data_IF_655743099194
#
_entry.id   IF_655743099194
#
_cell.length_a   1.000
_cell.length_b   1.000
_cell.length_c   1.000
_cell.angle_alpha   90.00
_cell.angle_beta   90.00
_cell.angle_gamma   90.00
#
_symmetry.space_group_name_H-M   'P 1'
#
loop_
_entity.id
_entity.type
_entity.pdbx_description
1 polymer ?
#
# COMPACT_ATOMS: atom_id res chain seq x y z
N UNK A 1 -18.81 -13.43 2.79
CA UNK A 1 -17.48 -13.76 3.58
C UNK A 1 -16.66 -12.64 3.70
N UNK A 2 -16.65 -11.49 4.77
CA UNK A 2 -15.64 -10.11 4.18
C UNK A 2 -14.15 -10.33 4.49
N UNK A 3 -13.69 -10.06 3.98
CA UNK A 3 -12.06 -9.82 4.09
C UNK A 3 -11.77 -9.53 5.45
N UNK A 4 -11.14 -9.58 6.08
CA UNK A 4 -10.02 -8.84 7.12
C UNK A 4 -8.77 -7.96 6.84
N UNK A 5 -9.47 -7.01 7.41
CA UNK A 5 -8.12 -5.75 7.91
C UNK A 5 -6.84 -6.29 7.82
N UNK A 6 -5.68 -6.16 7.48
CA UNK A 6 -4.59 -6.50 8.01
C UNK A 6 -3.68 -5.55 8.57
N UNK A 7 -3.57 -4.35 7.63
CA UNK A 7 -2.82 -3.26 8.03
C UNK A 7 -2.80 -2.33 7.17
N UNK A 8 -2.14 -1.24 7.52
CA UNK A 8 -1.88 -0.34 6.79
C UNK A 8 -0.19 -0.46 5.87
N UNK A 9 0.29 -0.45 4.57
CA UNK A 9 1.41 -0.35 3.63
C UNK A 9 2.11 0.69 3.28
N UNK A 10 1.14 1.65 3.24
CA UNK A 10 1.37 2.76 2.57
C UNK A 10 0.95 3.89 2.69
N UNK A 11 1.58 5.17 2.08
CA UNK A 11 0.55 6.53 2.28
C UNK A 11 1.46 6.88 0.79
N UNK A 12 0.28 7.83 0.20
CA UNK A 12 0.46 8.72 -0.91
C UNK A 12 0.74 9.95 -0.67
N UNK A 13 1.82 10.64 -1.13
CA UNK A 13 1.80 12.09 -0.65
C UNK A 13 1.72 13.09 -2.13
N UNK A 14 0.95 14.11 -1.92
CA UNK A 14 1.43 14.41 -3.50
C UNK A 14 2.44 15.78 -2.73
N UNK A 15 2.92 16.08 -4.34
CA UNK A 15 4.49 17.16 -4.20
C UNK A 15 4.37 17.65 -5.18
N UNK A 16 5.25 18.86 -4.88
CA UNK A 16 5.25 19.74 -6.50
C UNK A 16 6.26 19.24 -7.33
N UNK A 17 7.25 18.56 -6.49
CA UNK A 17 8.44 18.27 -7.51
C UNK A 17 8.84 16.99 -6.87
N UNK A 18 8.86 15.64 -7.24
CA UNK A 18 9.84 14.74 -6.48
C UNK A 18 10.90 15.01 -5.90
N UNK A 19 11.82 15.57 -6.69
CA UNK A 19 13.61 15.91 -6.47
C UNK A 19 13.31 16.74 -5.48
N UNK A 20 12.70 18.04 -5.71
CA UNK A 20 12.67 19.09 -4.12
C UNK A 20 12.22 18.15 -2.53
N UNK A 21 11.31 17.16 -3.19
CA UNK A 21 10.45 16.63 -1.85
C UNK A 21 11.26 15.48 -0.96
N UNK A 22 12.18 15.00 -2.69
CA UNK A 22 13.36 14.25 -1.80
C UNK A 22 14.38 14.74 -1.28
N UNK A 23 14.82 15.87 -1.58
CA UNK A 23 15.74 17.18 -0.84
C UNK A 23 15.35 17.23 0.46
N UNK A 24 14.13 17.94 0.40
CA UNK A 24 13.40 18.30 1.70
C UNK A 24 13.38 17.33 3.19
N UNK A 25 13.12 15.59 2.62
CA UNK A 25 12.74 14.39 3.51
C UNK A 25 14.42 13.93 3.72
N UNK A 26 15.26 14.26 2.55
CA UNK A 26 16.87 13.62 3.02
C UNK A 26 17.27 14.24 4.11
N UNK A 27 16.77 15.96 3.96
CA UNK A 27 17.34 16.34 5.48
C UNK A 27 17.16 16.26 6.47
N UNK A 28 15.87 15.35 6.61
CA UNK A 28 15.09 15.37 7.93
C UNK A 28 15.24 13.95 8.06
N UNK A 29 15.25 12.61 7.45
CA UNK A 29 15.73 11.44 7.81
C UNK A 29 16.47 11.02 6.63
N UNK A 30 16.97 9.72 7.29
CA UNK A 30 17.87 9.06 6.68
C UNK A 30 16.98 8.36 5.02
N UNK A 31 17.02 8.85 3.86
CA UNK A 31 16.17 8.04 3.15
C UNK A 31 16.67 6.80 2.27
N UNK A 32 15.84 5.82 2.36
CA UNK A 32 16.08 4.83 1.20
C UNK A 32 15.29 4.65 -0.13
N UNK A 33 15.34 4.73 -1.33
CA UNK A 33 13.95 4.28 -2.08
C UNK A 33 13.68 2.91 -2.33
N UNK A 34 12.57 2.80 -2.36
CA UNK A 34 12.04 1.29 -2.90
C UNK A 34 12.28 1.31 -4.56
N UNK A 35 11.75 2.20 -4.94
CA UNK A 35 11.42 2.50 -6.37
C UNK A 35 11.87 3.64 -7.28
N UNK A 36 11.32 4.11 -8.57
CA UNK A 36 10.83 5.29 -8.69
C UNK A 36 10.74 5.30 -10.16
N UNK A 37 9.40 5.94 -10.55
CA UNK A 37 8.60 5.97 -11.80
C UNK A 37 8.85 7.85 -12.41
N UNK A 38 8.53 8.31 -13.61
CA UNK A 38 8.69 8.93 -13.96
C UNK A 38 7.73 10.12 -13.14
N UNK A 39 7.90 11.11 -12.35
CA UNK A 39 6.97 11.79 -11.39
C UNK A 39 6.40 11.23 -10.21
N UNK A 40 6.91 9.93 -9.98
CA UNK A 40 7.19 9.53 -8.45
C UNK A 40 8.59 8.86 -7.66
N UNK A 41 8.79 8.66 -6.53
CA UNK A 41 9.50 8.02 -5.94
C UNK A 41 8.44 7.04 -4.74
N UNK A 42 9.55 6.32 -4.28
CA UNK A 42 9.17 5.28 -3.32
C UNK A 42 9.87 5.25 -1.89
N UNK A 43 9.48 5.73 -1.12
CA UNK A 43 10.20 6.01 -0.25
C UNK A 43 10.59 4.45 0.97
N UNK A 44 11.14 3.85 0.94
CA UNK A 44 11.11 2.48 1.33
C UNK A 44 11.38 3.42 3.29
N UNK A 45 10.79 2.21 3.94
CA UNK A 45 10.50 2.01 5.47
C UNK A 45 10.49 0.40 5.89
N UNK A 46 11.17 -0.33 5.14
CA UNK A 46 10.91 -2.00 5.54
C UNK A 46 9.95 -2.54 4.92
N UNK A 47 8.81 -3.08 5.55
CA UNK A 47 7.92 -3.48 4.87
C UNK A 47 6.92 -2.94 4.47
N UNK A 48 6.76 -1.20 4.70
CA UNK A 48 5.67 -0.41 3.83
C UNK A 48 6.94 0.91 3.46
N UNK A 49 6.35 1.70 2.74
CA UNK A 49 6.85 2.65 2.13
C UNK A 49 6.26 3.74 1.74
N UNK A 50 6.28 5.16 1.50
CA UNK A 50 5.72 6.44 1.40
C UNK A 50 5.89 6.21 -0.30
N UNK A 51 4.92 6.69 -0.95
CA UNK A 51 4.76 7.05 -2.49
C UNK A 51 4.86 8.87 -1.98
N UNK A 52 5.52 9.36 -2.83
CA UNK A 52 5.36 10.81 -3.44
C UNK A 52 5.66 10.89 -4.83
N UNK A 53 4.23 11.86 -5.11
CA UNK A 53 3.15 11.05 -6.22
C UNK A 53 3.51 13.14 -6.67
N UNK A 54 4.05 13.40 -7.82
CA UNK A 54 3.92 15.02 -8.69
C UNK A 54 2.46 15.20 -8.98
N UNK A 55 1.85 16.00 -8.73
CA UNK A 55 0.32 17.03 -8.97
C UNK A 55 0.80 16.83 -10.12
N UNK A 56 -0.32 16.03 -11.34
CA UNK A 56 -0.27 15.81 -12.62
C UNK A 56 -1.14 16.61 -12.57
N UNK A 57 -1.18 18.16 -12.66
CA UNK A 57 -2.22 18.93 -13.24
C UNK A 57 -3.71 19.14 -12.56
N UNK A 58 -4.48 19.81 -12.83
CA UNK A 58 -5.86 19.66 -12.18
C UNK A 58 -7.02 18.58 -12.11
N UNK A 59 -6.39 17.54 -11.62
CA UNK A 59 -7.16 16.53 -10.80
C UNK A 59 -8.28 17.22 -9.53
N UNK A 60 -9.12 17.52 -10.19
CA UNK A 60 -10.01 17.88 -9.70
C UNK A 60 -10.95 17.05 -8.85
N UNK A 61 -10.58 16.88 -7.07
CA UNK A 61 -11.27 15.56 -6.54
C UNK A 61 -10.09 14.14 -6.24
N UNK A 62 -9.15 14.80 -5.86
CA UNK A 62 -8.06 14.38 -5.27
C UNK A 62 -6.95 13.68 -6.20
N UNK A 63 -5.67 14.25 -5.87
CA UNK A 63 -4.84 14.08 -6.47
C UNK A 63 -4.19 12.14 -5.81
N UNK A 64 -2.90 11.92 -6.04
CA UNK A 64 -2.64 10.38 -5.59
C UNK A 64 -2.80 10.02 -4.49
N UNK A 65 -3.35 11.29 -3.60
CA UNK A 65 -3.74 10.61 -2.49
C UNK A 65 -3.81 9.81 -1.94
N UNK A 66 -3.95 8.79 -1.22
CA UNK A 66 -4.38 7.72 -0.43
C UNK A 66 -3.85 6.86 0.12
N UNK A 67 -4.07 6.05 1.07
CA UNK A 67 -3.67 4.60 2.27
C UNK A 67 -3.79 3.55 1.43
N UNK A 68 -2.90 2.59 1.61
CA UNK A 68 -3.09 0.88 0.90
C UNK A 68 -3.82 0.33 1.86
N UNK A 69 -5.03 -0.27 2.05
CA UNK A 69 -5.25 -1.52 3.56
C UNK A 69 -4.68 -2.83 2.29
N UNK A 70 -4.33 -2.98 3.98
CA UNK A 70 -3.91 -4.89 3.47
C UNK A 70 -4.65 -5.81 3.79
N UNK A 71 -5.16 -6.44 2.94
CA UNK A 71 -6.17 -7.86 3.59
C UNK A 71 -5.99 -9.02 3.15
N UNK A 72 -6.44 -9.82 3.68
CA UNK A 72 -6.33 -11.49 3.89
C UNK A 72 -6.94 -12.03 2.03
N UNK A 73 -8.22 -10.93 2.19
CA UNK A 73 -8.59 -11.45 0.50
C UNK A 73 -8.90 -10.50 -0.44
N UNK A 74 -8.15 -9.83 -1.15
CA UNK A 74 -8.22 -9.17 -2.22
C UNK A 74 -9.94 -9.08 -3.16
N UNK A 75 -9.88 -10.50 -3.32
CA UNK A 75 -11.24 -10.77 -3.94
C UNK A 75 -12.48 -10.57 -3.58
N UNK A 76 -12.51 -11.16 -2.03
CA UNK A 76 -13.57 -10.95 -1.53
C UNK A 76 -14.08 -9.54 -1.12
N UNK A 77 -13.51 -8.66 -1.38
CA UNK A 77 -13.61 -6.97 -1.18
C UNK A 77 -14.09 -6.58 -2.33
N UNK A 78 -13.43 -6.82 -3.47
CA UNK A 78 -13.92 -6.76 -4.79
C UNK A 78 -15.44 -7.05 -5.15
N UNK A 79 -15.70 -8.35 -4.30
CA UNK A 79 -16.77 -8.63 -5.01
C UNK A 79 -17.99 -8.12 -3.54
N UNK A 80 -17.33 -7.60 -2.45
CA UNK A 80 -18.32 -6.82 -1.43
C UNK A 80 -18.37 -5.17 -1.77
N UNK A 81 -17.24 -4.36 -2.42
CA UNK A 81 -17.56 -3.35 -3.36
C UNK A 81 -18.82 -3.63 -4.16
N UNK A 82 -18.72 -4.06 -4.91
CA UNK A 82 -19.61 -4.14 -6.07
C UNK A 82 -20.82 -4.70 -5.81
N UNK A 83 -20.91 -5.26 -4.75
CA UNK A 83 -22.79 -5.98 -3.96
C UNK A 83 -22.99 -4.41 -3.01
N UNK A 84 -22.35 -3.78 -2.77
CA UNK A 84 -22.48 -2.47 -1.91
C UNK A 84 -22.66 -1.17 -2.93
N UNK A 85 -22.27 -1.33 -4.21
CA UNK A 85 -22.75 -0.11 -5.25
C UNK A 85 -21.54 0.83 -4.95
N UNK A 86 -20.33 0.70 -4.48
CA UNK A 86 -19.46 1.25 -4.00
C UNK A 86 -18.64 2.09 -5.73
N UNK A 87 -18.25 3.37 -5.31
CA UNK A 87 -17.31 3.19 -6.67
C UNK A 87 -15.81 2.45 -6.74
N UNK A 88 -15.83 1.91 -7.91
CA UNK A 88 -14.34 1.08 -8.07
C UNK A 88 -13.63 2.21 -9.03
N UNK A 89 -12.22 2.28 -8.43
CA UNK A 89 -11.60 3.66 -9.49
C UNK A 89 -10.84 2.50 -10.69
N UNK A 90 -10.98 2.70 -12.04
CA UNK A 90 -9.92 2.24 -12.94
C UNK A 90 -8.58 2.18 -12.42
N UNK A 91 -7.64 0.92 -11.75
CA UNK A 91 -5.99 1.10 -11.74
C UNK A 91 -5.67 -0.09 -12.15
N UNK A 92 -4.68 -0.68 -11.95
CA UNK A 92 -3.46 -1.51 -12.00
C UNK A 92 -4.29 -2.62 -10.84
N UNK A 93 -4.82 -2.02 -9.60
CA UNK A 93 -4.75 -2.53 -9.02
C UNK A 93 -6.42 -2.50 -8.10
N UNK A 94 -6.59 -2.43 -7.27
CA UNK A 94 -8.46 -2.37 -6.67
C UNK A 94 -7.99 -0.88 -5.60
N UNK A 95 -9.07 -0.03 -6.61
CA UNK A 95 -8.84 0.68 -5.86
C UNK A 95 -10.60 1.35 -5.78
N UNK A 96 -10.30 2.34 -4.79
CA UNK A 96 -12.17 2.41 -4.39
C UNK A 96 -12.13 4.21 -3.78
N UNK A 97 -13.22 4.23 -3.75
CA UNK A 97 -13.18 5.77 -2.79
C UNK A 97 -15.03 5.21 -2.23
N UNK A 98 -14.58 5.77 -0.76
CA UNK A 98 -16.23 5.69 0.02
C UNK A 98 -16.78 7.07 -0.04
N UNK A 99 -17.71 6.80 0.51
CA UNK A 99 -19.03 7.35 0.39
C UNK A 99 -18.40 9.28 0.81
N UNK A 100 -17.10 9.23 1.09
CA UNK A 100 -16.88 10.83 1.72
C UNK A 100 -15.86 11.12 0.67
N UNK A 101 -15.73 10.41 -0.02
CA UNK A 101 -14.58 11.00 -1.50
C UNK A 101 -12.82 9.89 -1.09
N UNK A 102 -12.94 9.55 0.05
CA UNK A 102 -11.53 9.43 0.26
C UNK A 102 -10.95 8.07 -0.72
N UNK A 103 -9.87 8.22 -1.23
CA UNK A 103 -9.42 6.71 -2.04
C UNK A 103 -8.84 6.19 -1.64
N UNK A 104 -8.86 4.28 -1.18
CA UNK A 104 -8.53 3.56 -0.79
C UNK A 104 -7.71 2.81 -1.81
N UNK A 105 -6.44 2.41 -1.90
CA UNK A 105 -5.72 1.01 -2.39
C UNK A 105 -5.88 -0.08 -1.78
N UNK A 106 -6.42 -1.09 -2.08
CA UNK A 106 -6.45 -2.47 -1.42
C UNK A 106 -5.57 -3.34 -2.24
N UNK A 107 -4.84 -3.78 -1.15
CA UNK A 107 -3.59 -4.67 -1.50
C UNK A 107 -3.58 -6.05 -0.58
N UNK A 108 -3.67 -7.28 -1.48
CA UNK A 108 -3.41 -8.48 -0.82
C UNK A 108 -2.28 -8.58 0.39
N UNK A 109 -2.26 -9.36 1.69
CA UNK A 109 -1.16 -9.52 2.08
C UNK A 109 -0.03 -10.55 1.67
N UNK A 110 -0.63 -11.37 0.73
CA UNK A 110 0.39 -12.30 0.19
C UNK A 110 1.23 -11.69 -0.88
N UNK A 111 0.62 -10.48 -1.17
CA UNK A 111 1.45 -10.01 -2.95
C UNK A 111 2.22 -9.12 -2.60
N UNK A 112 2.71 -8.64 -1.00
CA UNK A 112 3.45 -7.51 -0.73
C UNK A 112 4.66 -7.77 0.32
N UNK A 113 5.41 -6.84 0.61
CA UNK A 113 6.03 -6.88 1.57
C UNK A 113 5.80 -6.61 2.95
N UNK A 114 4.55 -5.97 3.21
CA UNK A 114 4.19 -5.50 4.31
C UNK A 114 4.00 -6.75 5.17
N UNK A 115 4.58 -6.73 6.53
CA UNK A 115 4.32 -8.09 7.52
C UNK A 115 3.96 -7.52 8.83
N UNK A 116 3.40 -8.52 9.66
CA UNK A 116 2.97 -8.58 10.67
C UNK A 116 3.35 -9.55 11.64
N UNK A 117 3.79 -9.45 12.83
CA UNK A 117 4.50 -10.50 14.11
C UNK A 117 3.79 -11.66 13.96
N UNK A 118 4.20 -13.00 14.02
CA UNK A 118 3.43 -14.41 13.82
C UNK A 118 2.39 -13.60 15.11
N UNK A 119 2.75 -13.42 16.46
CA UNK A 119 2.18 -13.11 17.62
C UNK A 119 0.79 -12.22 17.71
N UNK A 120 0.92 -10.88 16.85
CA UNK A 120 -0.27 -9.83 16.35
C UNK A 120 -1.29 -11.14 15.22
N UNK A 121 -0.73 -11.62 14.59
CA UNK A 121 -1.40 -12.48 13.47
C UNK A 121 -2.06 -13.43 14.18
N UNK A 122 -1.48 -13.83 15.19
CA UNK A 122 -2.65 -15.07 15.77
C UNK A 122 -3.78 -14.32 16.84
N UNK A 123 -3.17 -13.54 17.28
CA UNK A 123 -4.09 -12.35 18.36
C UNK A 123 -5.48 -12.11 17.21
N UNK A 124 -4.87 -11.47 15.93
CA UNK A 124 -6.14 -11.16 15.06
C UNK A 124 -6.89 -12.71 14.37
N UNK A 125 -6.77 -13.71 15.14
CA UNK A 125 -7.46 -15.14 14.09
C UNK A 125 -6.86 -15.49 12.61
N UNK A 126 -5.80 -15.09 12.61
CA UNK A 126 -5.21 -14.75 11.46
C UNK A 126 -3.92 -15.63 11.36
N UNK A 127 -3.23 -16.40 11.99
CA UNK A 127 -2.42 -17.35 11.66
C UNK A 127 -2.30 -18.18 10.97
N UNK A 128 -2.97 -18.66 9.95
CA UNK A 128 -2.49 -18.89 8.32
C UNK A 128 -2.10 -18.01 7.56
N UNK A 129 -2.25 -16.87 7.48
CA UNK A 129 -2.09 -16.10 6.62
C UNK A 129 -0.40 -15.91 6.26
N UNK A 130 -0.33 -16.28 5.08
CA UNK A 130 1.36 -16.24 4.84
C UNK A 130 1.55 -15.69 3.25
N UNK A 131 2.85 -15.71 2.75
CA UNK A 131 3.28 -14.23 1.97
C UNK A 131 3.28 -15.76 0.43
N UNK A 132 3.04 -14.23 -0.35
CA UNK A 132 3.51 -16.00 -1.78
C UNK A 132 4.65 -15.67 -2.16
N UNK A 133 5.05 -16.32 -2.97
CA UNK A 133 6.70 -16.59 -3.25
C UNK A 133 7.40 -15.16 -3.77
N UNK A 134 6.55 -14.41 -4.49
CA UNK A 134 7.20 -12.93 -4.72
C UNK A 134 7.44 -12.17 -3.81
N UNK A 135 6.55 -11.99 -2.86
CA UNK A 135 6.71 -10.97 -1.43
C UNK A 135 8.18 -11.75 -1.02
N UNK A 136 8.07 -13.18 -0.90
CA UNK A 136 8.97 -13.80 0.03
C UNK A 136 10.32 -13.66 -0.07
N UNK A 137 10.39 -13.44 -2.39
CA UNK A 137 11.80 -13.12 -2.37
C UNK A 137 12.07 -11.91 -2.59
N UNK A 138 11.65 -10.81 -2.53
CA UNK A 138 11.22 -9.50 -1.99
C UNK A 138 11.94 -9.06 -0.46
N UNK A 139 11.42 -9.59 0.51
CA UNK A 139 11.80 -9.96 1.78
C UNK A 139 13.46 -10.09 2.36
N UNK A 140 13.58 -11.41 1.91
CA UNK A 140 14.51 -12.13 1.96
C UNK A 140 15.51 -11.43 1.40
N UNK A 141 15.77 -10.48 0.15
CA UNK A 141 16.10 -9.78 -0.77
C UNK A 141 16.82 -8.17 0.09
N UNK A 142 16.20 -8.20 0.88
CA UNK A 142 15.94 -6.69 2.54
C UNK A 142 16.74 -7.67 3.78
N UNK A 143 17.05 -9.31 3.80
CA UNK A 143 17.58 -9.61 4.65
C UNK A 143 16.13 -9.58 6.08
N UNK A 144 14.86 -9.76 5.40
CA UNK A 144 13.81 -10.03 6.54
C UNK A 144 13.17 -11.71 6.27
N UNK A 145 13.42 -11.95 7.45
CA UNK A 145 12.97 -13.37 7.26
C UNK A 145 11.55 -13.32 8.30
N UNK A 146 10.33 -14.46 7.24
CA UNK A 146 9.39 -14.74 7.36
C UNK A 146 8.75 -15.29 7.41
N UNK A 147 8.79 -16.36 8.77
CA UNK A 147 8.29 -17.97 8.99
C UNK A 147 7.28 -18.31 7.56
N UNK A 148 7.45 -19.35 7.11
CA UNK A 148 6.41 -19.48 6.34
C UNK A 148 5.29 -20.78 6.87
#
# INVERSE_FOLDING_TARGET
>A
MTARLVGINHVALDVGDVEEALAFYGRVFELRLRGREPGMAFVDAGDQFIALSERSGEAAGGGARHFGLVVDDKEAVRAALEAAGAEIVPSRGLDFRDPWGNLVQVVDYRDIQFTKAPAVLRAMGLEGLCKGDAALRELRAKGVEVPG
#
